data_IF_635183694885
#
_entry.id   IF_635183694885
#
_cell.length_a   1.000
_cell.length_b   1.000
_cell.length_c   1.000
_cell.angle_alpha   90.00
_cell.angle_beta   90.00
_cell.angle_gamma   90.00
#
_symmetry.space_group_name_H-M   'P 1'
#
loop_
_entity.id
_entity.type
_entity.pdbx_description
1 polymer ?
#
# COMPACT_ATOMS: atom_id res chain seq x y z
N UNK A 1 45.44 3.07 -11.13
CA UNK A 1 44.31 3.46 -11.59
C UNK A 1 43.35 2.73 -11.26
N UNK A 2 42.31 3.09 -9.95
CA UNK A 2 41.56 2.38 -9.44
C UNK A 2 39.93 2.89 -9.87
N UNK A 3 39.37 1.84 -10.80
CA UNK A 3 37.56 2.19 -11.25
C UNK A 3 36.96 2.01 -9.94
N UNK A 4 36.75 2.67 -9.00
CA UNK A 4 35.89 2.63 -8.40
C UNK A 4 34.51 2.55 -8.83
N UNK A 5 33.74 1.20 -9.27
CA UNK A 5 32.37 1.21 -9.46
C UNK A 5 31.42 1.42 -8.25
N UNK A 6 31.08 2.40 -8.23
CA UNK A 6 29.86 3.01 -7.91
C UNK A 6 29.03 1.78 -7.82
N UNK A 7 28.53 1.00 -7.33
CA UNK A 7 27.15 -0.11 -6.91
C UNK A 7 25.84 1.26 -6.88
N UNK A 8 25.41 1.10 -8.02
CA UNK A 8 24.04 1.97 -7.97
C UNK A 8 23.40 1.04 -6.99
N UNK A 9 23.17 1.24 -5.88
CA UNK A 9 22.41 0.06 -5.24
C UNK A 9 20.33 1.06 -5.74
N UNK A 10 20.36 0.56 -6.21
CA UNK A 10 18.84 0.66 -6.29
C UNK A 10 18.02 0.27 -5.18
N UNK A 11 17.96 1.31 -4.33
CA UNK A 11 16.72 1.26 -3.40
C UNK A 11 15.78 1.18 -3.26
N UNK A 12 14.95 0.07 -3.43
CA UNK A 12 13.21 0.10 -4.26
C UNK A 12 12.36 -0.03 -2.57
N UNK A 13 11.56 0.65 -2.03
CA UNK A 13 10.73 -0.16 -1.30
C UNK A 13 9.33 -0.86 -1.96
N UNK A 14 10.00 -1.91 -1.61
CA UNK A 14 8.74 -2.70 -2.11
C UNK A 14 7.60 -3.58 -0.96
N UNK A 15 6.08 -3.89 -1.67
CA UNK A 15 5.46 -4.32 -0.44
C UNK A 15 6.58 -5.81 0.23
N UNK A 16 5.93 -5.44 1.65
CA UNK A 16 4.69 -5.37 2.25
C UNK A 16 4.61 -3.67 2.56
N UNK A 17 5.21 -3.27 2.63
CA UNK A 17 5.56 -1.25 2.76
C UNK A 17 4.22 -0.76 2.35
N UNK A 18 3.70 0.17 2.96
CA UNK A 18 2.56 0.71 2.58
C UNK A 18 2.96 2.15 2.66
N UNK A 19 4.23 2.39 2.98
CA UNK A 19 5.06 3.76 2.99
C UNK A 19 5.55 3.35 1.30
N UNK A 20 5.61 4.36 0.10
CA UNK A 20 6.33 4.02 -0.63
C UNK A 20 7.61 5.00 -0.85
N UNK A 21 8.69 4.44 -1.74
CA UNK A 21 9.92 4.91 -1.44
C UNK A 21 10.38 5.81 -3.03
N UNK A 22 11.40 6.45 -3.09
CA UNK A 22 11.75 7.24 -4.58
C UNK A 22 12.11 6.77 -5.29
N UNK A 23 12.69 5.15 -5.04
CA UNK A 23 13.10 4.39 -6.22
C UNK A 23 12.39 4.64 -7.65
N UNK A 24 12.92 4.72 -8.81
CA UNK A 24 12.46 4.73 -10.20
C UNK A 24 12.79 3.08 -11.04
N UNK A 25 12.57 2.98 -12.03
CA UNK A 25 13.09 1.57 -12.72
C UNK A 25 14.05 1.84 -13.66
N UNK A 26 14.39 3.45 -14.44
CA UNK A 26 15.64 3.62 -15.13
C UNK A 26 14.67 3.38 -16.71
N UNK A 27 14.87 4.08 -17.00
CA UNK A 27 14.44 4.00 -18.97
C UNK A 27 14.18 2.81 -19.96
N UNK A 28 13.25 2.01 -20.25
CA UNK A 28 12.78 1.17 -20.66
C UNK A 28 12.84 -0.23 -19.62
N UNK A 29 13.05 -0.29 -18.59
CA UNK A 29 12.47 -1.38 -17.56
C UNK A 29 11.54 -1.58 -17.14
N UNK A 30 11.23 -2.76 -17.16
CA UNK A 30 9.58 -2.98 -16.34
C UNK A 30 9.86 -3.40 -14.82
N UNK A 31 9.27 -3.19 -13.70
CA UNK A 31 8.81 -4.25 -12.52
C UNK A 31 7.42 -4.33 -12.74
N UNK A 32 7.20 -5.64 -12.57
CA UNK A 32 6.01 -6.68 -12.22
C UNK A 32 5.96 -6.80 -10.59
N UNK A 33 4.82 -6.66 -9.97
CA UNK A 33 4.56 -6.85 -8.23
C UNK A 33 3.12 -7.34 -8.43
N UNK A 34 3.15 -8.50 -7.79
CA UNK A 34 1.76 -9.23 -6.88
C UNK A 34 1.57 -9.25 -5.86
N UNK A 35 0.91 -8.37 -5.50
CA UNK A 35 0.79 -8.17 -3.89
C UNK A 35 -0.48 -8.65 -3.50
N UNK A 36 -0.44 -9.45 -2.28
CA UNK A 36 -1.88 -10.17 -2.03
C UNK A 36 -1.99 -9.80 -0.04
N UNK A 37 -3.04 -9.73 0.00
CA UNK A 37 -3.75 -9.19 1.54
C UNK A 37 -4.61 -9.48 1.89
N UNK A 38 -4.95 -10.24 3.26
CA UNK A 38 -6.17 -10.41 3.64
C UNK A 38 -6.08 -9.86 5.24
N UNK A 39 -7.13 -9.22 5.30
CA UNK A 39 -7.55 -8.36 6.59
C UNK A 39 -8.78 -9.09 7.13
N UNK A 40 -8.29 -9.15 8.72
CA UNK A 40 -9.54 -9.74 9.71
C UNK A 40 -9.93 -8.51 10.53
N UNK A 41 -11.19 -8.66 10.41
CA UNK A 41 -11.42 -7.64 11.69
C UNK A 41 -12.86 -7.82 12.31
N UNK A 42 -12.88 -8.03 13.85
CA UNK A 42 -14.19 -7.93 14.60
C UNK A 42 -14.68 -7.48 15.64
N UNK A 43 -15.36 -6.56 15.77
CA UNK A 43 -16.21 -6.28 16.28
C UNK A 43 -17.60 -7.16 17.42
N UNK A 44 -17.52 -5.99 18.17
CA UNK A 44 -18.15 -6.85 19.74
C UNK A 44 -19.37 -5.64 19.72
N UNK A 45 -20.63 -5.81 19.95
CA UNK A 45 -21.88 -4.97 20.43
C UNK A 45 -22.48 -6.06 21.48
N UNK A 46 -22.76 -4.94 22.25
CA UNK A 46 -23.93 -5.75 23.22
C UNK A 46 -25.38 -4.77 23.13
N UNK A 47 -26.55 -5.46 22.99
CA UNK A 47 -28.10 -4.68 22.99
C UNK A 47 -28.36 -4.65 24.42
N UNK A 48 -29.28 -3.71 24.40
CA UNK A 48 -29.67 -3.34 26.16
C UNK A 48 -30.31 -4.67 26.11
N UNK A 49 -30.24 -5.78 25.77
CA UNK A 49 -31.00 -6.76 25.84
C UNK A 49 -30.21 -8.01 26.16
N UNK A 50 -28.98 -7.78 26.30
CA UNK A 50 -27.58 -9.04 27.02
C UNK A 50 -27.35 -9.54 25.53
N UNK A 51 -27.92 -9.63 24.50
CA UNK A 51 -27.55 -10.36 23.43
C UNK A 51 -26.34 -9.35 23.03
N UNK A 52 -25.33 -10.69 23.15
CA UNK A 52 -23.98 -9.97 22.57
C UNK A 52 -23.86 -10.45 20.84
N UNK A 53 -24.08 -9.57 19.88
CA UNK A 53 -23.56 -9.79 18.47
C UNK A 53 -21.99 -9.48 18.46
N UNK A 54 -21.96 -10.08 17.25
CA UNK A 54 -20.61 -10.37 16.98
C UNK A 54 -20.42 -9.99 15.23
N UNK A 55 -19.92 -8.74 15.05
CA UNK A 55 -19.37 -8.97 13.46
C UNK A 55 -17.80 -9.43 13.27
N UNK A 56 -18.35 -10.12 11.92
CA UNK A 56 -16.56 -10.23 11.70
C UNK A 56 -16.52 -10.13 10.00
N UNK A 57 -15.56 -9.20 9.61
CA UNK A 57 -15.13 -8.91 8.70
C UNK A 57 -13.75 -9.40 8.21
N UNK A 58 -13.87 -9.91 6.80
CA UNK A 58 -12.71 -10.63 6.36
C UNK A 58 -12.69 -10.28 4.38
N UNK A 59 -11.78 -9.34 4.30
CA UNK A 59 -11.39 -8.46 2.89
C UNK A 59 -9.97 -9.30 2.43
N UNK A 60 -10.06 -9.64 1.20
CA UNK A 60 -8.75 -10.41 0.58
C UNK A 60 -8.52 -9.57 -0.72
N UNK A 61 -7.13 -9.28 -0.76
CA UNK A 61 -6.90 -8.23 -2.08
C UNK A 61 -6.11 -9.29 -3.04
N UNK A 62 -5.93 -9.35 -3.61
CA UNK A 62 -4.75 -9.22 -4.93
C UNK A 62 -4.49 -8.17 -6.02
N UNK A 63 -3.37 -7.35 -6.09
CA UNK A 63 -2.97 -6.58 -6.55
C UNK A 63 -1.76 -6.78 -7.57
N UNK A 64 -2.05 -7.04 -8.93
CA UNK A 64 -1.15 -6.80 -10.07
C UNK A 64 -0.93 -5.72 -10.20
N UNK A 65 0.20 -4.90 -9.95
CA UNK A 65 1.24 -3.53 -10.42
C UNK A 65 2.24 -4.04 -11.42
N UNK A 66 1.99 -3.12 -13.18
CA UNK A 66 3.23 -2.75 -13.87
C UNK A 66 3.48 -1.73 -13.83
N UNK A 67 5.64 -1.72 -13.63
CA UNK A 67 5.61 -0.36 -13.67
C UNK A 67 6.53 -0.42 -14.43
N UNK A 68 6.37 0.81 -15.53
CA UNK A 68 7.60 1.02 -16.71
C UNK A 68 8.52 2.04 -16.31
N UNK A 69 9.65 2.32 -16.64
CA UNK A 69 10.59 3.29 -16.51
C UNK A 69 10.70 4.02 -17.35
N UNK A 70 9.90 5.25 -18.01
CA UNK A 70 9.61 6.34 -19.30
C UNK A 70 11.03 6.60 -19.53
N UNK A 71 12.16 7.32 -18.47
CA UNK A 71 12.85 8.02 -18.41
C UNK A 71 13.90 7.34 -17.13
N UNK A 72 14.82 8.05 -17.11
CA UNK A 72 15.44 7.41 -15.69
C UNK A 72 15.05 7.70 -14.30
N UNK A 73 14.23 8.65 -14.51
CA UNK A 73 13.34 9.43 -12.96
C UNK A 73 11.79 9.20 -12.69
N UNK A 74 10.93 8.84 -13.97
CA UNK A 74 9.73 9.12 -13.95
C UNK A 74 9.73 7.42 -14.65
N UNK A 75 8.74 7.03 -13.73
CA UNK A 75 7.89 6.19 -13.83
C UNK A 75 6.63 6.05 -14.05
N UNK A 76 5.36 5.02 -14.86
CA UNK A 76 4.20 5.29 -14.77
C UNK A 76 3.52 3.54 -14.58
N UNK A 77 3.06 3.73 -13.53
CA UNK A 77 2.48 2.23 -12.99
C UNK A 77 1.21 2.25 -13.00
N UNK A 78 0.23 1.20 -13.11
CA UNK A 78 -0.89 0.29 -13.80
C UNK A 78 -1.07 -0.19 -12.86
N UNK A 79 -1.87 -0.17 -11.60
CA UNK A 79 -2.40 -1.38 -10.71
C UNK A 79 -4.24 -1.53 -11.28
N UNK A 80 -4.00 -3.06 -11.20
CA UNK A 80 -4.96 -3.77 -11.01
C UNK A 80 -5.70 -4.82 -10.06
N UNK A 81 -6.34 -4.08 -8.93
CA UNK A 81 -6.76 -4.95 -7.62
C UNK A 81 -8.20 -6.32 -8.73
N UNK A 82 -8.32 -7.04 -7.29
CA UNK A 82 -9.05 -8.10 -7.43
C UNK A 82 -9.36 -8.49 -5.86
N UNK A 83 -10.85 -8.00 -5.49
CA UNK A 83 -11.02 -7.84 -3.98
C UNK A 83 -12.24 -9.30 -3.90
N UNK A 84 -11.90 -9.55 -2.23
CA UNK A 84 -13.34 -10.65 -2.23
C UNK A 84 -13.74 -10.32 -0.51
N UNK A 85 -14.94 -9.90 -0.34
CA UNK A 85 -15.34 -9.33 0.57
C UNK A 85 -16.47 -10.29 1.26
N UNK A 86 -16.17 -10.55 2.88
CA UNK A 86 -17.06 -10.96 3.47
C UNK A 86 -17.58 -10.77 4.58
N UNK A 87 -18.61 -10.67 4.54
CA UNK A 87 -18.87 -10.29 6.44
C UNK A 87 -20.38 -10.89 7.26
N UNK A 88 -20.01 -11.31 7.74
CA UNK A 88 -20.55 -12.24 9.42
C UNK A 88 -21.38 -12.13 10.32
N UNK A 89 -22.51 -11.89 10.51
CA UNK A 89 -23.21 -11.51 11.74
C UNK A 89 -23.68 -12.40 12.89
N UNK A 90 -23.05 -12.85 13.89
CA UNK A 90 -23.68 -13.50 14.55
C UNK A 90 -23.53 -15.06 13.92
N UNK A 91 -22.10 -15.25 12.98
CA UNK A 91 -21.78 -16.64 12.28
C UNK A 91 -22.78 -16.78 11.51
N UNK A 92 -23.87 -15.77 10.20
CA UNK A 92 -24.48 -15.98 9.36
C UNK A 92 -23.83 -15.36 8.82
N UNK A 93 -23.59 -15.67 7.14
CA UNK A 93 -23.12 -14.32 5.76
C UNK A 93 -24.08 -13.47 5.50
N UNK A 94 -23.93 -12.42 6.08
CA UNK A 94 -24.75 -11.38 5.55
C UNK A 94 -24.38 -10.95 4.19
N UNK A 95 -22.95 -10.97 3.62
CA UNK A 95 -22.79 -10.69 1.89
C UNK A 95 -21.47 -11.52 1.88
N UNK A 96 -21.16 -11.52 1.10
CA UNK A 96 -20.13 -12.32 0.32
C UNK A 96 -20.10 -12.39 -1.07
N UNK A 97 -18.97 -11.17 -1.39
CA UNK A 97 -18.78 -10.85 -2.95
C UNK A 97 -17.39 -10.70 -3.43
N UNK A 98 -17.25 -10.60 -4.48
CA UNK A 98 -15.94 -10.35 -5.10
C UNK A 98 -15.87 -9.79 -6.73
N UNK A 99 -14.92 -9.48 -7.15
CA UNK A 99 -14.64 -8.63 -8.67
C UNK A 99 -13.44 -7.67 -8.53
N UNK A 100 -13.35 -7.32 -9.76
CA UNK A 100 -12.38 -5.88 -9.92
C UNK A 100 -12.71 -4.95 -9.00
N UNK A 101 -11.72 -4.38 -8.39
CA UNK A 101 -12.01 -2.93 -8.13
C UNK A 101 -11.15 -1.92 -8.79
N UNK A 102 -11.54 -0.60 -8.35
CA UNK A 102 -10.85 0.61 -9.26
C UNK A 102 -9.57 0.00 -9.44
N UNK A 103 -9.23 0.51 -11.20
CA UNK A 103 -8.10 0.48 -11.27
C UNK A 103 -7.62 1.82 -10.97
N UNK A 104 -6.22 1.93 -10.97
CA UNK A 104 -5.28 3.03 -10.68
C UNK A 104 -3.77 3.29 -12.02
N UNK A 105 -3.57 4.47 -12.10
CA UNK A 105 -2.45 5.05 -13.20
C UNK A 105 -1.95 6.10 -12.35
N UNK A 106 -0.71 5.84 -11.78
CA UNK A 106 -0.22 6.92 -11.33
C UNK A 106 1.49 7.24 -12.20
N UNK A 107 1.92 7.93 -11.84
CA UNK A 107 3.38 8.70 -12.24
C UNK A 107 4.31 9.45 -10.94
N UNK A 108 5.26 7.89 -11.21
CA UNK A 108 6.09 8.53 -10.32
C UNK A 108 7.55 9.37 -10.56
N UNK A 109 7.46 10.89 -10.41
CA UNK A 109 8.78 11.55 -10.42
C UNK A 109 9.74 11.99 -9.77
N UNK A 110 10.99 11.36 -9.35
CA UNK A 110 12.11 11.37 -8.52
C UNK A 110 12.52 12.66 -9.12
N UNK A 111 12.14 13.61 -8.46
CA UNK A 111 12.81 15.72 -9.02
C UNK A 111 14.22 15.54 -8.25
N UNK A 112 14.90 14.57 -7.31
CA UNK A 112 15.94 15.05 -6.79
C UNK A 112 16.35 13.84 -6.21
N UNK A 113 17.96 13.95 -6.35
CA UNK A 113 18.78 12.95 -5.22
C UNK A 113 20.37 13.34 -5.13
N UNK A 114 20.57 12.95 -4.17
CA UNK A 114 21.93 13.81 -3.60
C UNK A 114 22.59 13.08 -1.97
N UNK A 115 23.52 12.13 -2.01
CA UNK A 115 23.97 11.80 -0.69
C UNK A 115 23.23 11.03 -0.29
N UNK A 116 22.48 10.02 -1.04
CA UNK A 116 21.71 9.11 0.08
C UNK A 116 20.01 9.78 0.36
N UNK A 117 19.81 11.09 -0.12
CA UNK A 117 18.31 11.87 0.17
C UNK A 117 17.77 11.97 -1.24
N UNK A 118 16.85 11.17 -1.47
CA UNK A 118 15.89 11.86 -2.31
C UNK A 118 14.54 12.25 -2.34
N UNK A 119 14.12 13.29 -2.95
CA UNK A 119 12.51 13.21 -3.41
C UNK A 119 12.09 13.19 -4.33
N UNK A 120 10.70 12.48 -4.59
CA UNK A 120 9.28 12.13 -5.63
C UNK A 120 8.19 13.04 -4.98
N UNK A 121 7.76 12.99 -6.51
CA UNK A 121 5.53 13.53 -6.57
C UNK A 121 5.16 12.04 -7.09
N UNK A 122 4.03 11.91 -6.75
CA UNK A 122 3.15 10.45 -7.35
C UNK A 122 1.90 10.97 -7.51
N UNK A 123 1.66 11.70 -9.08
CA UNK A 123 0.23 11.97 -8.79
C UNK A 123 -0.48 10.70 -9.31
N UNK A 124 -1.84 10.46 -9.21
CA UNK A 124 -2.81 9.26 -9.65
C UNK A 124 -4.02 9.78 -10.09
N UNK A 125 -4.50 8.95 -10.90
CA UNK A 125 -5.85 8.96 -10.90
C UNK A 125 -6.61 6.99 -10.42
N UNK A 126 -7.98 7.22 -9.72
CA UNK A 126 -8.28 5.98 -9.69
C UNK A 126 -9.32 5.72 -10.76
N UNK A 127 -9.51 5.14 -11.59
CA UNK A 127 -10.57 4.97 -12.46
C UNK A 127 -11.71 3.73 -11.80
N UNK A 128 -13.33 4.15 -12.03
CA UNK A 128 -14.15 3.45 -11.72
C UNK A 128 -14.74 2.57 -12.42
N UNK A 129 -13.65 1.57 -12.08
CA UNK A 129 -14.17 -0.12 -12.70
C UNK A 129 -14.84 -1.33 -12.16
N UNK A 130 -14.70 -1.01 -10.44
CA UNK A 130 -15.23 -1.77 -9.33
C UNK A 130 -17.17 -1.28 -9.65
N UNK A 131 -17.96 -2.47 -9.10
CA UNK A 131 -19.19 -2.44 -8.79
C UNK A 131 -18.99 -1.75 -7.48
N UNK A 132 -19.60 -0.80 -7.42
CA UNK A 132 -19.75 0.12 -6.49
C UNK A 132 -21.08 -0.62 -5.48
N UNK A 133 -22.27 -1.09 -5.99
CA UNK A 133 -22.99 -1.65 -5.39
C UNK A 133 -22.32 -2.97 -5.06
N UNK A 134 -21.41 -3.69 -4.90
CA UNK A 134 -20.93 -4.68 -4.51
C UNK A 134 -20.19 -3.44 -3.15
N UNK A 135 -19.63 -2.60 -3.04
CA UNK A 135 -18.54 -2.41 -2.10
C UNK A 135 -17.36 -2.55 -3.18
N UNK A 136 -16.58 -2.77 -4.22
CA UNK A 136 -15.75 -2.84 -5.03
C UNK A 136 -15.16 -1.85 -5.76
N UNK A 137 -15.88 -0.55 -5.80
CA UNK A 137 -15.34 1.03 -6.39
C UNK A 137 -16.38 1.96 -5.51
N UNK A 138 -15.96 3.33 -5.75
CA UNK A 138 -16.05 4.14 -5.38
C UNK A 138 -17.64 5.18 -6.50
N UNK A 139 -17.28 4.18 -7.58
CA UNK A 139 -18.01 4.91 -8.71
C UNK A 139 -18.06 6.04 -9.34
N UNK A 140 -17.01 6.80 -8.82
CA UNK A 140 -16.28 7.99 -9.64
C UNK A 140 -14.81 8.05 -9.86
N UNK A 141 -14.29 8.45 -10.40
CA UNK A 141 -12.63 8.47 -10.34
C UNK A 141 -12.31 9.41 -9.40
N UNK A 142 -11.36 9.24 -8.84
CA UNK A 142 -10.48 9.67 -7.78
C UNK A 142 -9.21 10.10 -7.99
N UNK A 143 -8.64 11.36 -6.91
CA UNK A 143 -7.36 11.78 -7.73
C UNK A 143 -6.33 12.00 -6.20
N UNK A 144 -4.90 11.27 -7.10
CA UNK A 144 -4.12 11.20 -5.48
C UNK A 144 -2.79 11.96 -6.00
N UNK A 145 -2.13 12.21 -4.57
CA UNK A 145 -0.92 13.10 -4.83
C UNK A 145 -0.12 12.82 -3.75
N UNK A 146 0.95 11.87 -3.91
CA UNK A 146 1.61 11.87 -2.86
C UNK A 146 3.34 12.60 -2.76
N UNK A 147 3.48 13.25 -1.96
CA UNK A 147 5.24 13.55 -1.86
C UNK A 147 5.71 12.50 -0.93
N UNK A 148 6.70 11.91 -1.73
CA UNK A 148 7.70 10.63 -0.81
C UNK A 148 8.80 11.26 -0.91
N UNK A 149 9.86 10.81 0.72
CA UNK A 149 11.40 11.05 0.51
C UNK A 149 11.93 9.51 1.07
N UNK A 150 13.13 9.65 0.90
CA UNK A 150 13.90 8.53 0.62
C UNK A 150 15.39 8.73 1.79
N UNK A 151 15.37 8.89 2.60
CA UNK A 151 17.05 8.12 3.23
C UNK A 151 17.67 7.29 3.37
N UNK A 152 19.06 7.33 2.75
CA UNK A 152 19.53 6.31 2.72
C UNK A 152 20.68 6.32 3.62
N UNK A 153 20.67 5.15 4.49
CA UNK A 153 22.53 5.59 5.61
C UNK A 153 22.45 4.36 5.75
N UNK A 154 23.31 3.39 5.46
CA UNK A 154 23.28 2.18 5.19
C UNK A 154 24.13 1.14 6.83
N UNK A 155 23.62 0.86 7.95
CA UNK A 155 22.50 -0.37 6.55
C UNK A 155 20.91 0.39 6.61
N UNK A 156 20.40 1.38 6.95
CA UNK A 156 19.12 1.50 7.25
C UNK A 156 18.70 2.39 5.86
N UNK A 157 17.00 2.23 5.68
CA UNK A 157 16.92 2.77 4.94
C UNK A 157 15.47 3.53 5.54
N UNK A 158 15.08 4.67 5.32
CA UNK A 158 13.64 5.53 5.99
C UNK A 158 13.29 6.26 4.62
N UNK A 159 11.98 5.82 4.70
CA UNK A 159 10.68 6.38 3.70
C UNK A 159 9.49 7.28 4.75
N UNK A 160 9.38 8.06 3.97
CA UNK A 160 8.23 9.17 4.45
C UNK A 160 6.99 9.75 3.50
N UNK A 161 6.30 9.61 3.75
CA UNK A 161 4.83 9.48 2.50
C UNK A 161 3.84 10.35 3.00
N UNK A 162 3.69 11.99 2.69
CA UNK A 162 2.52 12.57 2.64
C UNK A 162 1.43 12.47 1.49
N UNK A 163 0.70 12.04 1.56
CA UNK A 163 -0.30 11.64 0.81
C UNK A 163 -1.50 12.64 1.11
N UNK A 164 -2.54 13.10 -0.36
CA UNK A 164 -3.92 13.77 -0.18
C UNK A 164 -4.34 12.97 -1.44
N UNK A 165 -6.05 13.07 -0.95
CA UNK A 165 -6.59 11.83 -2.16
C UNK A 165 -8.12 12.50 -2.41
N UNK A 166 -8.41 12.80 -3.23
CA UNK A 166 -9.93 13.51 -3.95
C UNK A 166 -10.73 12.68 -3.91
N UNK A 167 -11.70 11.89 -3.03
CA UNK A 167 -11.97 11.08 -2.98
C UNK A 167 -13.50 11.10 -3.95
N UNK A 168 -13.50 11.18 -4.70
CA UNK A 168 -14.77 11.49 -5.49
C UNK A 168 -15.67 10.10 -5.71
N UNK A 169 -16.50 10.20 -4.80
CA UNK A 169 -17.26 9.01 -4.70
C UNK A 169 -19.22 9.22 -5.22
N UNK A 170 -19.95 8.23 -4.99
CA UNK A 170 -21.36 8.14 -5.14
C UNK A 170 -21.78 7.43 -3.57
N UNK A 171 -20.95 6.54 -2.71
CA UNK A 171 -21.51 5.59 -1.44
C UNK A 171 -21.10 6.49 -0.40
N UNK A 172 -21.12 8.14 -0.42
CA UNK A 172 -21.22 8.92 0.63
C UNK A 172 -20.15 9.37 1.56
N UNK A 173 -18.93 8.50 1.25
CA UNK A 173 -17.71 8.58 2.24
C UNK A 173 -17.45 9.94 1.95
N UNK A 174 -16.09 10.60 3.14
CA UNK A 174 -15.44 11.61 3.13
C UNK A 174 -14.75 11.77 1.49
N UNK A 175 -14.57 13.11 1.16
CA UNK A 175 -13.64 13.13 0.02
C UNK A 175 -12.20 13.82 0.17
N UNK A 176 -12.41 14.79 1.02
CA UNK A 176 -10.63 15.17 1.05
C UNK A 176 -9.95 13.97 2.24
N UNK A 177 -9.18 13.26 1.97
CA UNK A 177 -8.15 11.96 2.59
C UNK A 177 -7.03 12.48 2.50
N UNK A 178 -5.96 12.86 3.96
CA UNK A 178 -5.02 13.18 3.98
C UNK A 178 -4.54 11.68 4.54
N UNK A 179 -3.18 11.23 3.99
CA UNK A 179 -2.54 10.07 4.25
C UNK A 179 -1.03 10.81 4.96
N UNK A 180 -0.15 10.08 5.76
CA UNK A 180 1.41 10.29 6.45
C UNK A 180 1.96 8.70 6.72
N UNK A 181 2.70 8.49 6.62
CA UNK A 181 3.56 7.19 6.77
C UNK A 181 4.91 7.38 6.65
N UNK A 182 5.39 6.60 7.86
CA UNK A 182 7.22 6.45 7.69
C UNK A 182 7.42 4.79 8.10
N UNK A 183 8.23 4.73 7.29
CA UNK A 183 8.73 3.53 7.23
C UNK A 183 10.24 3.15 7.34
N UNK A 184 10.74 2.16 7.98
CA UNK A 184 12.32 1.86 8.02
C UNK A 184 12.79 0.67 7.25
N UNK A 185 13.62 0.05 6.37
CA UNK A 185 14.56 -0.62 6.27
C UNK A 185 15.68 -0.73 6.80
N UNK A 186 16.00 -2.23 7.20
CA UNK A 186 17.15 -2.49 8.00
C UNK A 186 17.77 -3.92 7.15
N UNK A 187 18.93 -3.60 6.85
CA UNK A 187 20.14 -4.37 5.64
C UNK A 187 20.60 -5.51 6.56
N UNK A 188 20.00 -6.42 6.82
CA UNK A 188 20.88 -8.23 7.46
C UNK A 188 21.76 -7.98 6.81
N UNK A 189 21.24 -8.81 5.39
CA UNK A 189 22.27 -9.27 4.97
C UNK A 189 22.00 -8.73 3.39
N UNK A 190 23.11 -8.89 2.13
CA UNK A 190 22.80 -8.26 1.00
C UNK A 190 20.93 -9.15 0.36
N UNK A 191 21.04 -10.16 0.37
CA UNK A 191 19.09 -10.86 0.12
C UNK A 191 18.12 -11.03 1.10
N UNK A 192 18.49 -9.91 2.53
CA UNK A 192 17.10 -10.22 3.66
C UNK A 192 17.43 -9.08 3.71
N UNK A 193 16.42 -8.24 4.40
CA UNK A 193 15.87 -6.97 5.08
C UNK A 193 14.99 -7.28 5.55
N UNK A 194 14.66 -6.73 6.69
CA UNK A 194 14.09 -6.53 7.53
C UNK A 194 12.83 -4.61 7.52
N UNK A 195 12.27 -5.43 8.00
CA UNK A 195 10.87 -3.76 7.40
C UNK A 195 10.31 -3.48 8.87
N UNK A 196 9.95 -2.09 8.98
CA UNK A 196 8.97 -1.84 9.61
C UNK A 196 7.70 -0.34 9.06
N UNK A 197 7.01 -0.51 9.55
CA UNK A 197 5.93 1.02 8.86
C UNK A 197 5.21 1.11 10.19
N UNK A 198 4.60 2.28 10.01
CA UNK A 198 3.76 3.21 10.66
C UNK A 198 2.82 4.74 9.96
N UNK A 199 1.78 4.35 9.81
CA UNK A 199 0.65 5.07 9.26
C UNK A 199 -0.43 5.58 9.81
N UNK A 200 -0.76 6.77 8.83
CA UNK A 200 -2.49 6.79 9.61
C UNK A 200 -2.76 7.64 8.29
N UNK A 201 -4.37 7.99 8.03
CA UNK A 201 -4.88 8.54 6.84
C UNK A 201 -6.40 8.61 7.79
N UNK A 202 -6.99 9.84 7.05
CA UNK A 202 -8.11 10.23 7.60
C UNK A 202 -9.36 9.61 7.13
N UNK A 203 -10.37 8.94 7.89
CA UNK A 203 -11.48 8.34 8.26
C UNK A 203 -12.49 8.53 7.07
N UNK A 204 -12.30 7.47 5.76
CA UNK A 204 -13.45 8.09 5.05
C UNK A 204 -15.30 7.98 6.10
N UNK A 205 -15.16 7.32 6.72
CA UNK A 205 -16.85 7.32 7.03
C UNK A 205 -16.73 8.64 7.76
N UNK A 206 -17.83 9.56 7.29
CA UNK A 206 -18.22 10.89 7.86
C UNK A 206 -18.50 11.10 9.11
N UNK A 207 -19.19 9.72 9.82
CA UNK A 207 -19.36 9.57 10.90
C UNK A 207 -18.31 9.74 12.07
N UNK A 208 -17.26 8.82 11.57
CA UNK A 208 -16.00 8.91 12.84
C UNK A 208 -15.21 10.08 12.52
N UNK A 209 -14.97 10.05 13.74
CA UNK A 209 -13.59 11.45 13.57
C UNK A 209 -12.27 10.93 14.19
N UNK A 210 -12.58 9.10 14.37
CA UNK A 210 -11.24 8.09 14.73
C UNK A 210 -10.42 8.13 13.38
N UNK A 211 -9.57 8.10 13.43
CA UNK A 211 -8.61 7.99 12.20
C UNK A 211 -8.06 6.80 11.92
N UNK A 212 -8.13 5.85 11.08
CA UNK A 212 -7.29 4.58 10.59
C UNK A 212 -5.79 4.80 10.87
N UNK A 213 -5.52 4.39 11.70
CA UNK A 213 -3.49 4.24 12.28
C UNK A 213 -3.21 2.61 12.22
N UNK A 214 -1.92 2.65 11.69
CA UNK A 214 -1.48 0.80 11.65
C UNK A 214 -0.41 0.74 11.95
N UNK A 215 0.37 -0.10 12.79
CA UNK A 215 1.90 -0.31 12.52
C UNK A 215 2.08 -2.08 11.72
N UNK A 216 3.01 -2.09 11.27
CA UNK A 216 3.55 -3.19 9.98
C UNK A 216 4.98 -3.43 10.75
N UNK A 217 5.20 -4.64 10.68
CA UNK A 217 6.83 -5.55 10.39
C UNK A 217 6.47 -6.42 9.61
N UNK A 218 7.57 -6.75 9.02
CA UNK A 218 7.82 -8.05 8.10
C UNK A 218 9.08 -8.23 7.29
N UNK A 219 9.29 -8.65 6.33
CA UNK A 219 10.92 -8.85 5.70
C UNK A 219 10.69 -8.73 3.95
N UNK A 220 12.05 -9.16 3.25
CA UNK A 220 12.00 -8.84 1.95
C UNK A 220 13.20 -9.66 2.16
N UNK A 221 12.65 -10.74 0.75
CA UNK A 221 14.11 -11.50 0.24
C UNK A 221 14.05 -11.77 -0.47
N UNK A 222 15.58 -11.03 -1.79
CA UNK A 222 15.66 -11.41 -3.09
C UNK A 222 16.37 -12.67 -2.88
N UNK A 223 15.37 -13.27 -3.92
CA UNK A 223 15.99 -14.56 -4.11
C UNK A 223 16.59 -14.85 -4.97
N UNK A 224 16.56 -13.59 -6.42
CA UNK A 224 17.85 -13.06 -7.30
C UNK A 224 18.03 -11.92 -7.53
N UNK A 225 18.78 -11.60 -8.31
CA UNK A 225 19.19 -10.13 -8.53
C UNK A 225 17.67 -9.48 -9.32
N UNK A 226 16.63 -10.27 -9.92
CA UNK A 226 15.84 -9.45 -10.37
C UNK A 226 14.32 -10.03 -9.72
N UNK A 227 14.31 -11.12 -8.56
CA UNK A 227 12.91 -11.65 -7.91
C UNK A 227 13.15 -11.54 -7.07
N UNK A 228 12.21 -10.65 -5.92
CA UNK A 228 12.04 -10.63 -4.36
C UNK A 228 11.08 -11.05 -4.05
N UNK A 229 11.06 -11.96 -3.45
CA UNK A 229 9.56 -12.46 -1.79
C UNK A 229 9.55 -11.50 -0.76
N UNK A 230 8.43 -11.26 -0.23
CA UNK A 230 8.16 -10.92 0.76
C UNK A 230 6.88 -11.30 1.72
N UNK A 231 7.02 -10.60 3.16
CA UNK A 231 6.04 -11.06 3.71
C UNK A 231 5.84 -10.25 4.96
N UNK A 232 4.71 -9.65 5.21
CA UNK A 232 4.19 -8.43 6.73
C UNK A 232 2.71 -9.09 7.24
N UNK A 233 3.00 -8.69 8.60
CA UNK A 233 2.32 -8.35 9.85
C UNK A 233 1.74 -6.73 9.69
N UNK A 234 0.21 -6.72 9.61
CA UNK A 234 -0.11 -5.08 10.09
C UNK A 234 -1.12 -5.31 10.95
N UNK A 235 -1.05 -4.73 12.17
CA UNK A 235 -1.82 -4.48 12.83
C UNK A 235 -2.58 -3.17 13.46
N UNK A 236 -3.90 -3.03 13.52
CA UNK A 236 -4.41 -1.69 13.84
C UNK A 236 -4.28 -0.82 14.85
N UNK A 237 -3.73 0.23 15.11
CA UNK A 237 -3.43 1.25 16.28
C UNK A 237 -4.83 1.73 17.36
N UNK A 238 -5.89 1.60 16.50
CA UNK A 238 -7.13 2.06 16.71
C UNK A 238 -8.41 1.04 15.99
N UNK A 239 -9.51 1.31 16.74
CA UNK A 239 -11.12 0.77 15.83
C UNK A 239 -11.07 0.69 14.91
N UNK A 240 -10.73 2.20 14.06
CA UNK A 240 -10.86 2.38 12.51
C UNK A 240 -10.11 1.67 11.70
N UNK A 241 -9.10 0.99 12.06
CA UNK A 241 -8.51 0.23 11.03
C UNK A 241 -8.42 -1.13 11.98
N UNK A 242 -8.68 -2.48 10.21
CA UNK A 242 -8.70 -3.38 10.54
C UNK A 242 -7.29 -4.37 11.82
N UNK A 243 -8.14 -5.12 12.81
CA UNK A 243 -7.43 -6.11 13.73
C UNK A 243 -6.36 -6.64 13.68
N UNK A 244 -6.22 -6.95 12.44
CA UNK A 244 -4.56 -7.70 11.51
C UNK A 244 -4.88 -7.73 10.03
N UNK A 245 -3.58 -7.76 9.52
CA UNK A 245 -3.78 -7.83 7.95
C UNK A 245 -2.41 -8.85 7.71
N UNK A 246 -2.92 -9.91 7.11
CA UNK A 246 -1.71 -10.40 6.31
C UNK A 246 -0.80 -10.20 4.83
N UNK A 247 0.22 -9.82 4.96
CA UNK A 247 0.75 -9.56 3.59
C UNK A 247 1.33 -10.34 2.92
N UNK A 248 1.26 -10.39 1.49
CA UNK A 248 2.76 -11.27 0.91
C UNK A 248 2.56 -10.80 -0.64
N UNK A 249 4.16 -11.20 -1.28
CA UNK A 249 4.45 -10.74 -2.38
C UNK A 249 5.79 -11.08 -3.36
N UNK A 250 5.11 -10.84 -4.31
CA UNK A 250 6.27 -11.47 -5.47
C UNK A 250 6.40 -10.02 -6.58
N UNK A 251 8.31 -9.98 -6.61
CA UNK A 251 8.68 -9.03 -7.10
C UNK A 251 9.60 -9.16 -8.19
N UNK A 252 8.93 -8.75 -9.70
CA UNK A 252 9.63 -8.99 -10.92
C UNK A 252 10.30 -8.11 -11.57
N UNK A 253 11.72 -7.95 -11.79
CA UNK A 253 12.38 -7.46 -12.60
C UNK A 253 13.09 -7.55 -13.81
N UNK A 254 12.77 -6.61 -15.29
CA UNK A 254 12.90 -7.11 -16.48
C UNK A 254 13.96 -5.97 -16.80
#
# INVERSE_FOLDING_TARGET
MIVSHAFLTLCFASHPLITDDTGTQGKGKFLFELNGQTSHEREKSSEDTGTNITAKERETELKAALTYGVIDNVDVILTLPYQWKKTEVSDTTISDVSGIADISIEVKWRFFEKDGLSFAIKPGITLPAGDKDKDLGTGRATGTLYFITTKDIDPWVFHLNLGYKRNENTIDEREDIWHASLAGEFKITKTLKLIANIGAERNTDKSSDTNPAFILGGFIYSIRENMDIDFGVKGGLNKAEADITYLAGITLRF
#
